data_IF_061210129713
#
_entry.id   IF_061210129713
#
_cell.length_a   1.000
_cell.length_b   1.000
_cell.length_c   1.000
_cell.angle_alpha   90.00
_cell.angle_beta   90.00
_cell.angle_gamma   90.00
#
_symmetry.space_group_name_H-M   'P 1'
#
loop_
_entity.id
_entity.type
_entity.pdbx_description
1 polymer ?
#
# COMPACT_ATOMS: atom_id res chain seq x y z
N UNK A 1 -8.52 4.66 30.98
CA UNK A 1 -8.25 3.32 30.04
C UNK A 1 -9.51 3.12 29.01
N UNK A 2 -9.45 3.19 27.71
CA UNK A 2 -10.72 2.93 26.84
C UNK A 2 -10.84 0.94 26.95
N UNK A 3 -12.27 0.75 27.84
CA UNK A 3 -12.57 -0.39 27.53
C UNK A 3 -13.13 -1.02 26.17
N UNK A 4 -12.46 -2.00 25.58
CA UNK A 4 -13.28 -2.65 24.55
C UNK A 4 -14.54 -3.41 24.56
N UNK A 5 -15.34 -2.78 23.92
CA UNK A 5 -17.19 -3.27 23.82
C UNK A 5 -17.56 -4.53 24.12
N UNK A 6 -17.82 -4.86 25.13
CA UNK A 6 -18.60 -6.29 25.40
C UNK A 6 -19.02 -7.07 23.99
N UNK A 7 -19.18 -6.48 23.26
CA UNK A 7 -19.73 -7.23 21.74
C UNK A 7 -18.55 -7.56 20.91
N UNK A 8 -17.28 -6.67 20.81
CA UNK A 8 -15.86 -7.10 19.68
C UNK A 8 -15.32 -8.06 19.98
N UNK A 9 -16.01 -9.33 19.13
CA UNK A 9 -14.92 -10.91 19.07
C UNK A 9 -13.65 -10.03 18.59
N UNK A 10 -12.33 -10.16 19.37
CA UNK A 10 -10.95 -10.06 19.22
C UNK A 10 -10.57 -11.27 18.34
N UNK A 11 -10.21 -11.11 17.16
CA UNK A 11 -9.57 -12.57 16.77
C UNK A 11 -7.70 -12.58 17.90
N UNK A 12 -8.39 -13.92 18.54
CA UNK A 12 -6.98 -14.58 19.16
C UNK A 12 -6.27 -14.91 18.17
N UNK A 13 -6.65 -15.05 17.04
CA UNK A 13 -5.64 -16.06 16.13
C UNK A 13 -4.36 -14.43 15.90
N UNK A 14 -3.65 -14.75 16.66
CA UNK A 14 -2.28 -14.47 16.53
C UNK A 14 -1.41 -14.38 15.01
N UNK A 15 -1.67 -15.84 14.86
CA UNK A 15 -1.06 -15.72 12.97
C UNK A 15 -1.93 -14.70 12.00
N UNK A 16 -3.07 -14.73 11.71
CA UNK A 16 -3.82 -14.03 11.31
C UNK A 16 -3.34 -12.58 11.36
N UNK A 17 -2.99 -11.95 12.41
CA UNK A 17 -3.05 -10.82 12.94
C UNK A 17 -1.18 -10.18 12.19
N UNK A 18 -0.41 -11.75 12.56
CA UNK A 18 1.02 -11.27 11.80
C UNK A 18 1.14 -11.14 10.75
N UNK A 19 -0.07 -12.27 10.04
CA UNK A 19 0.51 -12.32 8.61
C UNK A 19 -0.14 -10.54 8.08
N UNK A 20 -1.32 -9.78 7.97
CA UNK A 20 -1.95 -8.58 8.05
C UNK A 20 -0.61 -7.50 8.19
N UNK A 21 0.16 -7.79 9.40
CA UNK A 21 0.99 -6.78 10.39
C UNK A 21 2.78 -6.90 9.02
N UNK A 22 2.53 -8.28 8.85
CA UNK A 22 3.54 -8.39 7.94
C UNK A 22 3.37 -7.58 6.34
N UNK A 23 2.32 -7.43 6.14
CA UNK A 23 2.08 -7.52 5.01
C UNK A 23 2.26 -5.97 4.36
N UNK A 24 1.71 -4.93 6.04
CA UNK A 24 2.33 -3.69 6.18
C UNK A 24 3.30 -2.90 6.53
N UNK A 25 3.95 -4.05 6.68
CA UNK A 25 5.48 -3.79 7.14
C UNK A 25 6.57 -3.14 5.93
N UNK A 26 5.76 -3.27 4.93
CA UNK A 26 6.85 -2.56 3.61
C UNK A 26 6.09 -0.89 3.54
N UNK A 27 5.00 -0.60 3.84
CA UNK A 27 4.37 0.75 3.57
C UNK A 27 5.01 1.31 4.59
N UNK A 28 4.79 0.56 5.95
CA UNK A 28 5.28 1.49 7.51
C UNK A 28 6.71 1.74 7.34
N UNK A 29 7.43 0.80 6.54
CA UNK A 29 9.02 0.75 6.69
C UNK A 29 9.47 2.23 5.83
N UNK A 30 8.26 2.47 4.47
CA UNK A 30 8.47 3.58 3.37
C UNK A 30 8.27 4.88 4.43
N UNK A 31 7.19 5.00 5.26
CA UNK A 31 6.16 5.79 5.84
C UNK A 31 7.18 6.67 6.59
N UNK A 32 7.58 5.61 7.43
CA UNK A 32 8.67 5.76 8.70
C UNK A 32 10.04 6.91 8.68
N UNK A 33 10.57 6.64 7.14
CA UNK A 33 11.74 7.66 6.89
C UNK A 33 10.98 9.04 6.64
N UNK A 34 9.52 9.25 6.46
CA UNK A 34 9.02 10.43 5.63
C UNK A 34 8.67 11.58 7.22
N UNK A 35 8.90 12.91 6.92
CA UNK A 35 8.44 13.72 8.22
C UNK A 35 6.88 13.99 8.38
N UNK A 36 6.13 12.46 8.09
CA UNK A 36 4.87 13.22 7.97
C UNK A 36 3.69 13.47 6.84
N UNK A 37 2.75 12.93 6.92
CA UNK A 37 1.61 13.50 5.62
C UNK A 37 0.76 14.51 6.62
N UNK A 38 0.90 15.59 5.39
CA UNK A 38 0.12 17.25 5.73
C UNK A 38 -0.94 17.02 5.73
N UNK A 39 -1.28 16.01 4.88
CA UNK A 39 -2.96 15.91 4.18
C UNK A 39 -3.60 14.70 4.02
N UNK A 40 -5.03 14.36 4.46
CA UNK A 40 -5.22 12.88 3.96
C UNK A 40 -5.01 12.66 2.47
N UNK A 41 -5.45 14.11 1.48
CA UNK A 41 -5.50 13.69 -0.08
C UNK A 41 -4.22 13.51 -0.58
N UNK A 42 -2.74 14.09 -0.09
CA UNK A 42 -1.33 13.74 -0.10
C UNK A 42 -1.21 12.72 1.03
N UNK A 43 -1.76 12.00 1.60
CA UNK A 43 -1.18 10.89 2.10
C UNK A 43 -1.98 9.53 0.94
N UNK A 44 -3.12 9.81 0.93
CA UNK A 44 -3.88 8.90 -0.54
C UNK A 44 -2.65 8.79 -1.42
N UNK A 45 -2.43 9.91 -2.26
CA UNK A 45 -1.98 9.75 -3.44
C UNK A 45 -0.24 8.94 -2.89
N UNK A 46 0.35 9.46 -1.85
CA UNK A 46 1.67 9.04 -1.63
C UNK A 46 1.48 7.54 -1.18
N UNK A 47 0.22 6.68 -0.17
CA UNK A 47 0.92 5.20 -0.23
C UNK A 47 -0.02 4.39 -1.74
N UNK A 48 -1.23 4.95 -2.64
CA UNK A 48 -1.03 4.50 -3.87
C UNK A 48 -0.03 4.54 -4.84
N UNK A 49 1.16 5.37 -4.61
CA UNK A 49 2.17 5.32 -5.50
C UNK A 49 3.48 4.61 -4.94
N UNK A 50 3.61 4.25 -3.44
CA UNK A 50 4.16 3.39 -2.91
C UNK A 50 3.42 1.69 -3.09
N UNK A 51 2.59 1.68 -3.86
CA UNK A 51 1.91 -0.01 -3.73
C UNK A 51 1.64 -0.25 -5.19
N UNK A 52 1.75 0.96 -6.06
CA UNK A 52 2.07 0.84 -7.63
C UNK A 52 3.34 0.49 -7.63
N UNK A 53 4.69 1.13 -7.05
CA UNK A 53 5.64 0.44 -7.59
C UNK A 53 6.17 -0.51 -6.82
N UNK A 54 5.23 -1.19 -5.53
CA UNK A 54 5.48 -2.44 -4.47
C UNK A 54 4.79 -3.68 -6.22
N UNK A 55 4.18 -3.39 -6.56
CA UNK A 55 2.77 -4.05 -7.76
C UNK A 55 4.19 -4.46 -8.18
N UNK A 56 4.75 -3.50 -9.20
CA UNK A 56 5.79 -3.50 -10.30
C UNK A 56 6.98 -4.07 -9.93
N UNK A 57 7.20 -3.99 -8.92
CA UNK A 57 8.88 -4.78 -8.47
C UNK A 57 8.20 -6.16 -7.99
N UNK A 58 7.14 -6.14 -7.74
CA UNK A 58 6.59 -7.99 -7.19
C UNK A 58 6.40 -8.58 -8.97
N UNK A 59 6.15 -7.82 -9.58
CA UNK A 59 5.67 -8.22 -11.23
C UNK A 59 4.48 -9.12 -10.96
N UNK A 60 3.41 -8.25 -10.10
CA UNK A 60 2.02 -8.67 -9.86
C UNK A 60 1.43 -8.18 -11.03
N UNK A 61 2.14 -7.30 -12.39
CA UNK A 61 1.02 -6.41 -13.21
C UNK A 61 1.02 -7.78 -14.57
N UNK A 62 0.50 -7.94 -14.48
CA UNK A 62 0.34 -9.15 -15.61
C UNK A 62 0.52 -7.86 -17.43
N UNK A 63 1.61 -7.17 -17.25
CA UNK A 63 1.90 -6.65 -18.44
C UNK A 63 2.80 -7.60 -19.15
N UNK A 64 2.24 -8.56 -20.27
CA UNK A 64 2.60 -8.89 -21.58
C UNK A 64 4.29 -9.32 -21.35
N UNK A 65 5.04 -7.92 -21.61
CA UNK A 65 6.24 -7.57 -21.40
C UNK A 65 6.49 -6.26 -20.56
N UNK A 66 7.13 -7.18 -19.46
CA UNK A 66 7.91 -6.16 -18.23
C UNK A 66 8.62 -4.79 -18.75
N UNK A 67 8.34 -4.63 -20.00
CA UNK A 67 8.80 -3.50 -20.87
C UNK A 67 9.07 -2.23 -19.53
N UNK A 68 9.60 -1.19 -19.70
CA UNK A 68 9.47 -0.05 -19.17
C UNK A 68 8.74 1.07 -19.85
N UNK A 69 8.04 0.71 -20.77
CA UNK A 69 6.91 1.44 -22.08
C UNK A 69 5.38 1.10 -21.00
N UNK A 70 5.30 -0.52 -20.77
CA UNK A 70 4.43 -1.02 -20.31
C UNK A 70 4.36 -0.67 -18.66
N UNK A 71 5.37 -0.04 -17.98
CA UNK A 71 5.16 0.36 -16.43
C UNK A 71 5.35 1.88 -16.38
N UNK A 72 5.28 2.26 -17.32
CA UNK A 72 5.04 3.86 -17.98
C UNK A 72 3.15 3.54 -17.98
N UNK A 73 3.11 3.06 -18.69
CA UNK A 73 1.67 2.95 -19.26
C UNK A 73 0.53 2.53 -17.92
N UNK A 74 0.90 1.73 -17.31
CA UNK A 74 0.41 1.27 -15.91
C UNK A 74 0.39 2.80 -14.89
N UNK A 75 1.47 3.31 -14.87
CA UNK A 75 1.21 4.39 -13.82
C UNK A 75 0.72 5.71 -14.05
N UNK A 76 0.37 5.85 -15.66
CA UNK A 76 -0.56 6.63 -16.64
C UNK A 76 -1.75 6.16 -16.60
N UNK A 77 -2.39 4.97 -16.14
CA UNK A 77 -3.80 4.58 -16.03
C UNK A 77 -3.54 5.05 -14.28
N UNK A 78 -2.84 4.58 -13.34
CA UNK A 78 -3.27 4.35 -12.71
C UNK A 78 -3.50 6.04 -11.61
N UNK A 79 -2.77 6.59 -12.10
CA UNK A 79 -2.93 8.33 -11.69
C UNK A 79 -3.37 9.24 -12.40
N UNK A 80 -4.52 8.37 -13.76
CA UNK A 80 -5.22 9.01 -14.45
C UNK A 80 -4.35 10.32 -15.07
N UNK A 81 -2.95 10.75 -15.53
CA UNK A 81 -1.98 11.36 -15.99
C UNK A 81 -2.28 11.54 -17.40
N UNK A 82 -2.37 12.47 -18.20
CA UNK A 82 -2.97 12.20 -19.71
C UNK A 82 -2.36 11.88 -20.49
N UNK A 83 -2.53 10.96 -21.43
CA UNK A 83 -1.91 10.53 -22.52
C UNK A 83 -1.28 11.65 -23.37
#
# INVERSE_FOLDING_TARGET
>A
EKSIPDGLQLRQQKYLNNIVEQDHRFIKKRIRSMLGLKSFDTAISILSGIEAMHMIKKEQINLRNQSIQNQKEFVHQLFGLAI
#
